data_IF_829745736281
#
_entry.id   IF_829745736281
#
_cell.length_a   1.000
_cell.length_b   1.000
_cell.length_c   1.000
_cell.angle_alpha   90.00
_cell.angle_beta   90.00
_cell.angle_gamma   90.00
#
_symmetry.space_group_name_H-M   'P 1'
#
loop_
_entity.id
_entity.type
_entity.pdbx_description
1 polymer ?
#
# COMPACT_ATOMS: atom_id res chain seq x y z
N UNK A 1 15.06 22.33 -3.81
CA UNK A 1 15.27 23.13 -5.02
C UNK A 1 16.09 23.81 -5.90
N UNK A 2 17.04 23.34 -7.06
CA UNK A 2 17.84 24.76 -7.57
C UNK A 2 16.96 25.64 -8.18
N UNK A 3 17.88 26.41 -7.61
CA UNK A 3 17.43 28.24 -7.99
C UNK A 3 16.80 28.29 -9.57
N UNK A 4 17.37 27.79 -10.88
CA UNK A 4 16.33 27.31 -11.95
C UNK A 4 15.26 27.42 -11.92
N UNK A 5 14.70 25.75 -10.96
CA UNK A 5 13.63 25.39 -11.22
C UNK A 5 12.59 26.45 -10.15
N UNK A 6 12.86 27.02 -9.36
CA UNK A 6 12.15 27.99 -8.10
C UNK A 6 11.74 29.12 -9.05
N UNK A 7 13.12 29.91 -9.98
CA UNK A 7 12.44 30.93 -11.00
C UNK A 7 11.18 30.51 -12.04
N UNK A 8 11.75 29.59 -12.68
CA UNK A 8 10.91 28.74 -14.08
C UNK A 8 9.01 28.70 -12.78
N UNK A 9 9.07 28.39 -11.79
CA UNK A 9 7.74 28.35 -10.63
C UNK A 9 7.43 29.39 -10.57
N UNK A 10 7.81 30.64 -10.35
CA UNK A 10 7.58 31.68 -10.41
C UNK A 10 7.14 32.74 -11.34
N UNK A 11 7.88 32.15 -12.74
CA UNK A 11 7.29 32.62 -14.10
C UNK A 11 6.05 31.79 -14.34
N UNK A 12 6.09 30.62 -14.33
CA UNK A 12 4.67 29.44 -14.51
C UNK A 12 3.73 30.63 -13.65
N UNK A 13 3.57 30.68 -12.50
CA UNK A 13 2.66 31.31 -11.43
C UNK A 13 2.19 33.05 -11.85
N UNK A 14 2.93 33.39 -12.63
CA UNK A 14 3.06 35.04 -12.92
C UNK A 14 2.47 35.26 -14.52
N UNK A 15 2.51 33.93 -15.20
CA UNK A 15 1.85 33.73 -16.54
C UNK A 15 0.48 33.37 -16.56
N UNK A 16 0.24 32.66 -15.53
CA UNK A 16 -1.33 32.30 -14.77
C UNK A 16 -1.22 31.04 -15.43
N UNK A 17 -0.26 29.71 -15.65
CA UNK A 17 -0.39 28.54 -15.58
C UNK A 17 -0.78 28.15 -14.68
N UNK A 18 -1.91 27.06 -14.82
CA UNK A 18 -2.29 26.52 -14.04
C UNK A 18 -1.75 25.34 -12.91
N UNK A 19 -1.89 25.89 -11.73
CA UNK A 19 -1.31 24.94 -10.34
C UNK A 19 -1.00 23.07 -10.78
N UNK A 20 -2.34 22.37 -10.96
CA UNK A 20 -2.10 21.12 -11.70
C UNK A 20 -0.79 20.70 -12.97
N UNK A 21 -0.83 21.89 -13.76
CA UNK A 21 0.29 21.69 -14.58
C UNK A 21 1.65 21.95 -13.82
N UNK A 22 1.84 22.83 -13.23
CA UNK A 22 3.06 23.19 -12.60
C UNK A 22 3.30 21.99 -11.53
N UNK A 23 2.93 21.54 -10.66
CA UNK A 23 2.87 20.35 -9.80
C UNK A 23 2.94 19.05 -10.79
N UNK A 24 2.05 18.82 -12.00
CA UNK A 24 2.87 17.79 -12.73
C UNK A 24 4.12 17.56 -13.42
N UNK A 25 4.44 19.15 -13.95
CA UNK A 25 6.04 18.58 -14.71
C UNK A 25 7.09 19.00 -13.58
N UNK A 26 7.15 19.61 -12.66
CA UNK A 26 7.95 19.31 -10.95
C UNK A 26 8.18 17.84 -10.74
N UNK A 27 6.74 17.49 -10.45
CA UNK A 27 7.19 16.13 -10.19
C UNK A 27 7.52 15.04 -10.99
N UNK A 28 7.32 15.16 -12.70
CA UNK A 28 7.99 14.72 -13.19
C UNK A 28 9.37 14.62 -13.65
N UNK A 29 9.49 15.71 -13.12
CA UNK A 29 11.41 16.09 -12.95
C UNK A 29 12.03 16.01 -11.45
N UNK A 30 11.09 15.26 -10.61
CA UNK A 30 11.74 14.05 -9.68
C UNK A 30 11.75 14.86 -8.67
N UNK A 31 11.34 16.02 -8.36
CA UNK A 31 10.90 17.25 -7.02
C UNK A 31 9.25 16.14 -6.49
N UNK A 32 9.51 15.85 -4.70
CA UNK A 32 9.35 15.62 -3.70
C UNK A 32 7.68 16.06 -3.32
N UNK A 33 6.81 15.62 -3.29
CA UNK A 33 5.46 15.85 -3.00
C UNK A 33 5.49 17.37 -1.82
N UNK A 34 6.18 17.24 -0.84
CA UNK A 34 7.21 17.85 -0.09
C UNK A 34 7.91 19.35 -0.09
N UNK A 35 8.66 18.58 -1.22
CA UNK A 35 9.29 20.08 -1.76
C UNK A 35 8.27 21.21 -2.98
N UNK A 36 7.39 20.40 -3.29
CA UNK A 36 6.57 21.03 -4.36
C UNK A 36 5.19 22.10 -3.20
N UNK A 37 5.09 21.26 -2.65
CA UNK A 37 4.37 22.40 -1.28
C UNK A 37 4.96 23.15 -1.10
N UNK A 38 6.18 22.85 -0.74
CA UNK A 38 7.12 24.45 0.11
C UNK A 38 7.34 25.54 -0.70
N UNK A 39 7.63 24.94 -2.06
CA UNK A 39 7.79 26.22 -3.17
C UNK A 39 6.65 27.00 -3.88
N UNK A 40 5.23 25.81 -4.14
CA UNK A 40 4.15 26.72 -4.81
C UNK A 40 3.41 27.67 -3.12
N UNK A 41 3.46 26.75 -2.11
CA UNK A 41 3.38 27.20 -0.64
C UNK A 41 2.00 27.76 -1.07
N UNK A 42 1.29 29.23 -0.51
CA UNK A 42 -0.26 29.55 -0.72
C UNK A 42 -0.64 29.31 -1.91
N UNK A 43 0.05 29.22 -3.23
CA UNK A 43 -0.33 29.04 -4.51
C UNK A 43 -1.13 27.73 -4.68
N UNK A 44 -0.42 26.74 -3.99
CA UNK A 44 -1.19 25.59 -3.65
C UNK A 44 -2.35 25.04 -2.95
N UNK A 45 -3.68 24.45 -3.90
CA UNK A 45 -4.94 24.72 -3.33
C UNK A 45 -4.96 23.54 -1.71
N UNK A 46 -5.41 24.02 -0.65
CA UNK A 46 -5.12 23.33 0.44
C UNK A 46 -5.20 21.71 0.62
N UNK A 47 -6.36 21.44 -0.32
CA UNK A 47 -6.65 20.26 -0.32
C UNK A 47 -6.08 19.55 -1.64
N UNK A 48 -5.00 19.81 -2.28
CA UNK A 48 -4.58 19.49 -3.90
C UNK A 48 -4.12 18.21 -3.20
N UNK A 49 -4.57 17.45 -3.60
CA UNK A 49 -4.11 15.58 -3.99
C UNK A 49 -2.70 15.68 -5.05
N UNK A 50 -1.84 15.18 -4.50
CA UNK A 50 -0.67 14.40 -5.58
C UNK A 50 -0.83 13.27 -6.10
N UNK A 51 -0.83 13.43 -7.39
CA UNK A 51 -1.07 11.99 -8.23
C UNK A 51 0.70 11.54 -8.48
N UNK A 52 0.62 10.67 -7.37
CA UNK A 52 2.20 9.64 -7.55
C UNK A 52 2.46 9.60 -9.26
N UNK A 53 3.56 9.58 -9.87
CA UNK A 53 4.12 9.81 -10.48
C UNK A 53 5.00 8.58 -11.64
N UNK A 54 4.65 7.96 -12.86
CA UNK A 54 5.30 6.36 -13.07
C UNK A 54 6.17 6.58 -12.63
N UNK A 55 7.37 7.34 -12.50
CA UNK A 55 8.68 7.09 -11.76
C UNK A 55 9.29 6.75 -10.18
N UNK A 56 7.70 7.52 -9.89
CA UNK A 56 7.46 6.97 -8.44
C UNK A 56 7.54 5.85 -8.03
N UNK A 57 6.56 4.86 -9.02
CA UNK A 57 6.09 3.22 -9.08
C UNK A 57 7.29 2.47 -9.82
N UNK A 58 7.91 2.96 -10.48
CA UNK A 58 8.90 2.70 -10.65
C UNK A 58 10.19 2.38 -9.81
N UNK A 59 10.29 3.62 -9.06
CA UNK A 59 11.25 2.97 -8.13
C UNK A 59 10.49 2.57 -6.57
N UNK A 60 9.33 2.89 -6.36
CA UNK A 60 8.39 1.52 -5.64
C UNK A 60 8.69 0.28 -5.65
N UNK A 61 8.57 -0.42 -7.14
CA UNK A 61 8.67 -1.29 -7.32
C UNK A 61 10.16 -2.20 -7.37
N UNK A 62 10.88 -1.16 -7.41
CA UNK A 62 12.46 -1.59 -7.92
C UNK A 62 12.84 -1.58 -5.93
N UNK A 63 12.26 -0.87 -5.19
CA UNK A 63 12.92 -1.04 -3.88
C UNK A 63 12.00 -2.32 -3.29
N UNK A 64 10.92 -2.54 -3.77
CA UNK A 64 10.31 -4.31 -3.62
C UNK A 64 11.13 -5.48 -4.18
N UNK A 65 11.35 -5.43 -5.15
CA UNK A 65 12.33 -6.27 -5.68
C UNK A 65 13.49 -6.41 -5.03
N UNK A 66 14.52 -5.58 -4.56
CA UNK A 66 15.35 -5.87 -3.34
C UNK A 66 15.05 -6.05 -2.45
N UNK A 67 14.00 -6.40 -1.71
CA UNK A 67 13.62 -6.91 -0.31
C UNK A 67 13.26 -8.01 -0.23
N UNK A 68 12.79 -9.11 -1.53
CA UNK A 68 12.59 -9.99 -1.90
C UNK A 68 13.42 -11.20 -2.61
N UNK A 69 14.39 -10.99 -1.82
CA UNK A 69 16.13 -11.55 -2.34
C UNK A 69 15.75 -13.69 -2.63
N UNK A 70 14.62 -13.94 -1.26
CA UNK A 70 14.66 -15.40 -1.36
C UNK A 70 13.24 -16.17 -1.81
N UNK A 71 12.77 -15.27 -2.39
CA UNK A 71 11.46 -15.44 -3.31
C UNK A 71 11.40 -16.16 -4.53
N UNK A 72 10.80 -16.77 -5.01
CA UNK A 72 10.57 -17.11 -6.48
C UNK A 72 9.45 -16.17 -7.35
N UNK A 73 10.09 -15.60 -8.41
CA UNK A 73 9.05 -14.79 -9.06
C UNK A 73 8.11 -15.89 -9.93
N UNK A 74 6.66 -15.70 -9.87
CA UNK A 74 6.25 -16.87 -10.43
C UNK A 74 5.22 -16.15 -11.95
N UNK A 75 5.82 -15.12 -12.47
CA UNK A 75 5.75 -14.97 -14.00
C UNK A 75 7.18 -14.11 -14.51
N UNK A 76 7.24 -14.41 -15.49
CA UNK A 76 8.28 -13.55 -16.38
C UNK A 76 8.04 -11.91 -16.29
N UNK A 77 8.49 -11.16 -16.32
CA UNK A 77 8.41 -9.52 -16.01
C UNK A 77 7.28 -9.07 -17.27
N UNK A 78 6.16 -8.59 -16.49
CA UNK A 78 4.84 -8.46 -17.30
C UNK A 78 4.30 -7.62 -15.78
N UNK A 79 3.69 -6.36 -16.35
CA UNK A 79 2.66 -5.22 -15.31
C UNK A 79 2.82 -5.98 -13.86
N UNK A 80 2.79 -7.22 -13.83
CA UNK A 80 2.38 -7.39 -12.31
C UNK A 80 3.94 -8.54 -11.47
N UNK A 81 4.02 -7.62 -10.60
CA UNK A 81 5.05 -8.32 -9.93
C UNK A 81 4.73 -9.26 -9.15
N UNK A 82 4.55 -10.77 -8.85
CA UNK A 82 4.06 -11.74 -8.21
C UNK A 82 5.58 -12.33 -8.06
N UNK A 83 5.53 -12.57 -6.43
CA UNK A 83 6.49 -13.96 -5.95
C UNK A 83 5.89 -14.68 -4.72
N UNK A 84 6.68 -16.08 -5.21
CA UNK A 84 6.12 -17.06 -4.08
C UNK A 84 7.23 -17.27 -3.01
N UNK A 85 6.79 -17.64 -1.62
CA UNK A 85 7.67 -18.25 -0.82
C UNK A 85 6.91 -19.83 -0.30
N UNK A 86 7.91 -20.56 -0.81
CA UNK A 86 7.46 -22.02 -0.46
C UNK A 86 7.61 -22.38 0.94
N UNK A 87 6.77 -23.53 1.19
CA UNK A 87 6.70 -23.39 3.21
C UNK A 87 7.06 -22.47 3.98
N UNK A 88 6.65 -21.26 3.68
CA UNK A 88 6.36 -20.21 4.88
C UNK A 88 5.88 -20.59 5.64
N UNK A 89 4.63 -21.36 5.73
CA UNK A 89 4.71 -22.02 7.58
C UNK A 89 4.44 -23.46 7.22
N UNK A 90 4.51 -24.11 8.42
CA UNK A 90 3.94 -25.68 8.35
C UNK A 90 2.79 -25.58 8.13
N UNK A 91 2.80 -27.04 7.96
CA UNK A 91 1.38 -27.60 7.99
C UNK A 91 0.81 -26.91 9.63
N UNK A 92 1.51 -27.71 10.74
CA UNK A 92 0.73 -27.00 11.67
C UNK A 92 0.41 -25.96 12.25
N UNK A 93 1.40 -24.99 11.40
CA UNK A 93 1.36 -23.51 11.96
C UNK A 93 -0.59 -23.25 11.26
N UNK A 94 -0.64 -24.03 10.02
CA UNK A 94 -1.94 -23.48 8.95
C UNK A 94 -2.95 -24.31 9.88
N UNK A 95 -2.62 -25.27 10.47
CA UNK A 95 -3.98 -25.84 11.31
C UNK A 95 -4.08 -25.13 12.71
N UNK A 96 -3.41 -24.77 13.23
CA UNK A 96 -3.14 -23.93 14.71
C UNK A 96 -4.14 -22.77 13.75
N UNK A 97 -3.42 -21.91 13.09
CA UNK A 97 -4.35 -20.39 12.79
C UNK A 97 -5.65 -20.64 12.47
N UNK A 98 -5.86 -21.49 11.64
CA UNK A 98 -7.32 -21.78 11.08
C UNK A 98 -8.09 -22.27 12.70
N UNK A 99 -7.86 -23.29 13.58
CA UNK A 99 -8.35 -23.57 15.12
C UNK A 99 -8.32 -21.92 15.29
N UNK A 100 -7.68 -21.49 15.71
CA UNK A 100 -7.76 -20.24 16.33
C UNK A 100 -8.45 -19.44 16.27
N UNK A 101 -8.56 -19.25 14.77
CA UNK A 101 -9.79 -18.37 14.45
C UNK A 101 -11.17 -18.58 13.72
N UNK A 102 -11.36 -20.06 13.26
CA UNK A 102 -12.91 -20.40 12.60
C UNK A 102 -14.09 -19.85 13.59
N UNK A 103 -13.84 -19.57 15.08
CA UNK A 103 -15.15 -19.29 15.80
C UNK A 103 -14.91 -18.18 16.22
N UNK A 104 -13.97 -16.91 15.55
CA UNK A 104 -13.79 -15.84 15.58
C UNK A 104 -14.35 -14.65 14.56
N UNK A 105 -14.57 -15.27 13.28
CA UNK A 105 -14.58 -14.72 12.23
C UNK A 105 -16.19 -14.05 12.23
N UNK A 106 -16.09 -12.83 11.72
CA UNK A 106 -17.08 -11.95 11.43
C UNK A 106 -17.07 -11.48 10.07
N UNK A 107 -18.17 -11.25 9.42
CA UNK A 107 -18.05 -10.43 7.60
C UNK A 107 -17.21 -8.98 8.03
N UNK A 108 -16.76 -9.77 6.79
CA UNK A 108 -15.65 -8.44 6.36
C UNK A 108 -16.22 -6.65 6.08
N UNK A 109 -15.50 -6.25 7.07
CA UNK A 109 -15.68 -4.47 6.41
C UNK A 109 -14.83 -4.08 5.38
N UNK A 110 -15.08 -3.09 5.11
CA UNK A 110 -14.40 -2.06 3.74
C UNK A 110 -14.17 -0.82 4.80
N UNK A 111 -13.01 -0.18 4.72
CA UNK A 111 -12.63 1.33 5.35
C UNK A 111 -13.53 2.05 4.45
N UNK A 112 -14.45 3.01 5.33
CA UNK A 112 -15.16 4.22 4.73
C UNK A 112 -16.15 3.79 4.02
N UNK A 113 -16.23 2.32 3.88
CA UNK A 113 -17.96 2.26 2.90
C UNK A 113 -19.32 1.99 3.88
N UNK A 114 -20.33 2.58 3.69
CA UNK A 114 -21.56 2.18 4.23
C UNK A 114 -22.01 0.85 3.90
N UNK A 115 -21.65 -0.07 2.90
CA UNK A 115 -22.21 -1.54 3.16
C UNK A 115 -20.40 -2.15 1.94
N UNK A 116 -20.49 -3.83 3.08
CA UNK A 116 -19.24 -4.08 1.90
C UNK A 116 -19.76 -4.95 1.09
N UNK A 117 -20.99 -5.68 1.41
CA UNK A 117 -22.00 -6.39 0.69
C UNK A 117 -22.29 -6.70 -0.59
N UNK A 118 -21.89 -5.74 -1.37
CA UNK A 118 -21.82 -5.68 -2.69
C UNK A 118 -20.00 -5.81 -3.43
N UNK A 119 -19.15 -5.33 -2.40
CA UNK A 119 -17.62 -5.57 -3.25
C UNK A 119 -17.21 -6.86 -2.59
N UNK A 120 -17.28 -6.97 -1.05
CA UNK A 120 -16.89 -8.80 -0.44
C UNK A 120 -17.78 -9.10 0.67
N UNK A 121 -18.07 -9.98 0.03
CA UNK A 121 -18.22 -10.98 0.98
C UNK A 121 -17.93 -12.19 2.04
N UNK A 122 -17.00 -11.87 1.98
CA UNK A 122 -15.59 -12.92 3.19
C UNK A 122 -16.19 -12.92 4.67
N UNK A 123 -15.94 -13.07 5.52
CA UNK A 123 -15.81 -13.03 7.28
C UNK A 123 -14.01 -12.97 7.22
N UNK A 124 -13.52 -12.36 8.10
CA UNK A 124 -12.79 -11.81 8.52
C UNK A 124 -12.51 -11.79 10.16
N UNK A 125 -11.09 -12.60 10.77
CA UNK A 125 -10.39 -12.06 12.54
C UNK A 125 -9.05 -11.90 11.97
N UNK A 126 -9.59 -10.36 13.20
CA UNK A 126 -8.21 -9.88 13.21
C UNK A 126 -7.19 -10.73 14.31
N UNK A 127 -5.94 -10.86 13.66
CA UNK A 127 -5.41 -12.26 14.30
C UNK A 127 -4.52 -11.49 15.51
N UNK A 128 -4.27 -10.02 15.41
CA UNK A 128 -2.97 -9.30 16.48
C UNK A 128 -3.59 -8.96 17.81
N UNK A 129 -5.25 -8.99 17.78
CA UNK A 129 -5.94 -8.83 19.00
C UNK A 129 -6.00 -9.86 19.72
N UNK A 130 -5.56 -11.25 19.40
CA UNK A 130 -5.54 -12.63 19.93
C UNK A 130 -4.87 -12.71 20.85
N UNK A 131 -3.90 -11.92 21.05
CA UNK A 131 -2.63 -11.45 22.13
C UNK A 131 -1.69 -13.22 22.08
N UNK A 132 -1.84 -14.20 20.88
CA UNK A 132 -1.00 -15.61 20.59
C UNK A 132 0.50 -15.59 20.34
N UNK A 133 0.67 -16.43 20.96
CA UNK A 133 2.35 -15.99 20.38
C UNK A 133 2.60 -16.77 18.90
N UNK A 134 2.15 -17.88 18.25
CA UNK A 134 2.13 -18.30 16.83
C UNK A 134 1.93 -17.13 16.10
N UNK A 135 1.18 -16.23 16.10
CA UNK A 135 0.48 -15.02 15.47
C UNK A 135 1.17 -13.53 15.70
N UNK A 136 1.99 -13.60 16.70
CA UNK A 136 3.62 -12.90 17.14
C UNK A 136 4.65 -13.70 16.17
N UNK A 137 5.02 -14.59 15.94
CA UNK A 137 5.89 -15.01 14.96
C UNK A 137 5.97 -15.20 14.00
N UNK A 138 4.34 -15.91 13.53
CA UNK A 138 4.07 -15.70 12.13
C UNK A 138 4.48 -13.83 11.63
N UNK A 139 3.61 -13.11 12.17
CA UNK A 139 4.34 -11.88 11.96
C UNK A 139 5.78 -11.07 11.81
N UNK A 140 6.36 -11.28 12.75
CA UNK A 140 8.28 -11.08 13.14
C UNK A 140 8.20 -11.93 11.53
N UNK A 141 8.37 -13.23 11.29
CA UNK A 141 8.63 -13.64 10.27
C UNK A 141 8.25 -12.88 8.87
N UNK A 142 7.29 -12.45 8.71
CA UNK A 142 6.52 -11.39 7.33
C UNK A 142 7.14 -9.99 7.35
N UNK A 143 7.40 -9.83 8.89
CA UNK A 143 8.10 -8.16 8.66
C UNK A 143 9.90 -8.74 8.52
N UNK A 144 10.28 -9.80 8.99
CA UNK A 144 11.82 -9.94 8.45
C UNK A 144 11.86 -10.60 7.34
N UNK A 145 10.76 -11.18 6.73
CA UNK A 145 11.00 -11.74 5.67
C UNK A 145 11.52 -10.78 4.52
N UNK A 146 10.20 -9.66 4.20
CA UNK A 146 10.06 -8.66 3.85
C UNK A 146 10.73 -7.45 3.74
N UNK A 147 11.85 -7.23 4.79
CA UNK A 147 12.99 -6.29 5.28
C UNK A 147 11.79 -5.19 5.74
N UNK A 148 11.03 -5.35 6.11
CA UNK A 148 9.81 -4.54 7.02
C UNK A 148 10.60 -3.43 7.91
N UNK A 149 9.89 -2.18 8.28
CA UNK A 149 10.27 -1.78 9.12
C UNK A 149 9.37 -2.00 10.09
N UNK A 150 9.74 -1.24 11.71
CA UNK A 150 8.54 -1.57 12.48
C UNK A 150 7.06 -0.99 12.33
N UNK A 151 5.98 -1.39 11.92
CA UNK A 151 4.90 -0.33 11.77
C UNK A 151 4.49 -0.12 10.34
N UNK A 152 5.18 -0.61 9.53
CA UNK A 152 4.92 -0.48 8.18
C UNK A 152 3.73 -1.46 7.46
N UNK A 153 3.94 -2.44 8.46
CA UNK A 153 2.87 -3.36 7.58
C UNK A 153 1.31 -3.28 8.64
N UNK A 154 0.34 -3.25 7.78
CA UNK A 154 -1.10 -3.63 8.62
C UNK A 154 -1.03 -4.58 10.03
N UNK A 155 -2.21 -4.49 10.34
CA UNK A 155 -2.31 -5.66 10.82
C UNK A 155 -2.88 -7.12 10.68
N UNK A 156 -1.89 -7.96 10.98
CA UNK A 156 -1.98 -9.21 10.69
C UNK A 156 -3.65 -9.38 10.63
N UNK A 157 -3.85 -10.61 9.05
CA UNK A 157 -5.97 -10.57 9.57
C UNK A 157 -5.83 -12.03 9.08
N UNK A 158 -6.84 -13.02 9.46
CA UNK A 158 -7.27 -13.89 8.41
C UNK A 158 -8.77 -13.94 8.00
N UNK A 159 -8.76 -14.71 6.61
CA UNK A 159 -9.77 -14.45 5.90
C UNK A 159 -9.97 -15.46 5.44
N UNK A 160 -11.51 -15.74 5.39
CA UNK A 160 -12.24 -16.68 5.03
C UNK A 160 -13.38 -16.91 4.08
N UNK A 161 -13.28 -17.41 3.08
CA UNK A 161 -14.40 -17.40 1.67
C UNK A 161 -14.77 -18.95 1.89
N UNK A 162 -16.09 -19.11 1.84
CA UNK A 162 -17.15 -20.09 1.61
C UNK A 162 -17.30 -19.87 0.07
N UNK A 163 -17.70 -21.53 -0.72
CA UNK A 163 -17.84 -21.56 -1.77
C UNK A 163 -18.88 -20.56 -2.33
N UNK A 164 -18.41 -19.64 -3.75
CA UNK A 164 -19.64 -18.23 -3.94
C UNK A 164 -18.73 -17.18 -3.55
N UNK A 165 -18.12 -16.79 -2.67
CA UNK A 165 -17.87 -15.72 -1.97
C UNK A 165 -16.53 -15.24 -2.37
N UNK A 166 -16.64 -14.27 -2.66
CA UNK A 166 -15.94 -13.32 -3.80
C UNK A 166 -15.45 -12.22 -2.92
N UNK A 167 -14.08 -11.35 -3.59
CA UNK A 167 -14.05 -9.90 -2.97
C UNK A 167 -13.58 -9.61 -4.49
N UNK A 168 -14.21 -8.39 -5.07
CA UNK A 168 -14.00 -7.84 -6.37
C UNK A 168 -12.62 -6.85 -6.37
N UNK A 169 -12.81 -7.45 -7.83
CA UNK A 169 -11.39 -6.29 -8.09
C UNK A 169 -10.93 -5.01 -7.41
N UNK A 170 -10.23 -4.39 -6.50
CA UNK A 170 -10.11 -3.51 -5.95
C UNK A 170 -8.39 -2.55 -6.04
N UNK A 171 -8.03 -2.13 -5.17
CA UNK A 171 -6.33 -1.21 -5.02
C UNK A 171 -6.39 -1.24 -3.28
N UNK A 172 -5.62 -2.05 -3.06
CA UNK A 172 -4.88 -1.77 -1.93
C UNK A 172 -4.14 -0.59 -1.41
N UNK A 173 -4.37 0.39 -2.32
CA UNK A 173 -3.51 1.54 -1.33
C UNK A 173 -4.78 2.43 -0.70
N UNK A 174 -3.91 3.40 0.46
CA UNK A 174 -4.31 4.10 0.71
C UNK A 174 -4.77 5.64 -0.14
N UNK A 175 -5.19 6.27 -0.46
CA UNK A 175 -5.77 7.74 -1.42
C UNK A 175 -4.69 8.55 0.22
N UNK A 176 -4.03 9.59 -0.58
CA UNK A 176 -3.84 10.86 0.38
C UNK A 176 -4.48 11.71 1.31
N UNK A 177 -4.19 11.57 2.51
CA UNK A 177 -5.49 11.49 3.24
C UNK A 177 -6.50 10.83 4.14
N UNK A 178 -6.42 9.55 3.56
CA UNK A 178 -7.19 8.33 4.29
C UNK A 178 -6.75 8.49 6.28
N UNK A 179 -7.23 8.53 6.76
CA UNK A 179 -7.24 8.22 8.17
C UNK A 179 -6.05 7.07 8.40
#
# INVERSE_FOLDING_TARGET
MPPAWKQWDVKCLLSGTAVPTIVTTLAENGFSPDTIKKVLGANLPTHYQFSPSSSFYEKLAKSAIARVEQAKPLAEPSDIQLFSYDNFLSSQECDDIVALTKDKLAPSKLAGAASADDIRTSSTCELAFLGNKLVKDVDSRIVSTLSLGVGEGEVIQAQHYNVGEYYKPHYDFFPPGSP
#
